data_IF_897170238365
#
_entry.id   IF_897170238365
#
_cell.length_a   1.000
_cell.length_b   1.000
_cell.length_c   1.000
_cell.angle_alpha   90.00
_cell.angle_beta   90.00
_cell.angle_gamma   90.00
#
_symmetry.space_group_name_H-M   'P 1'
#
loop_
_entity.id
_entity.type
_entity.pdbx_description
1 polymer ?
#
# COMPACT_ATOMS: atom_id res chain seq x y z
N UNK A 1 13.10 -9.08 24.63
CA UNK A 1 12.49 -9.82 23.53
C UNK A 1 12.62 -9.07 22.08
N UNK A 2 13.00 -8.97 21.52
CA UNK A 2 12.91 -9.22 20.03
C UNK A 2 11.32 -9.44 19.84
N UNK A 3 9.77 -8.72 19.31
CA UNK A 3 9.00 -9.03 18.96
C UNK A 3 9.18 -9.94 17.51
N UNK A 4 8.91 -10.90 17.45
CA UNK A 4 9.09 -11.81 16.14
C UNK A 4 7.75 -11.63 15.27
N UNK A 5 8.56 -10.78 14.11
CA UNK A 5 7.29 -10.38 13.11
C UNK A 5 7.13 -11.48 12.73
N UNK A 6 5.87 -11.98 12.83
CA UNK A 6 5.13 -13.30 12.33
C UNK A 6 4.99 -12.76 10.18
N UNK A 7 5.07 -11.77 10.08
CA UNK A 7 5.30 -11.52 8.65
C UNK A 7 6.27 -11.81 7.94
N UNK A 8 7.66 -11.19 8.72
CA UNK A 8 8.90 -11.73 8.54
C UNK A 8 9.40 -12.85 8.16
N UNK A 9 8.91 -13.70 9.50
CA UNK A 9 8.97 -15.16 9.51
C UNK A 9 7.91 -16.17 8.59
N UNK A 10 6.75 -15.45 8.42
CA UNK A 10 5.71 -16.16 6.96
C UNK A 10 6.57 -15.83 5.52
N UNK A 11 6.78 -14.93 5.46
CA UNK A 11 7.53 -14.88 4.02
C UNK A 11 8.99 -15.09 4.17
N UNK A 12 9.83 -15.61 4.49
CA UNK A 12 10.93 -16.68 4.65
C UNK A 12 10.67 -17.79 4.70
N UNK A 13 9.67 -18.36 5.81
CA UNK A 13 9.14 -19.74 4.85
C UNK A 13 8.28 -19.95 3.86
N UNK A 14 7.30 -19.10 3.05
CA UNK A 14 6.91 -19.16 1.97
C UNK A 14 8.08 -18.70 0.77
N UNK A 15 9.27 -18.35 1.06
CA UNK A 15 10.29 -18.68 0.30
C UNK A 15 11.07 -19.68 0.62
N UNK A 16 11.12 -20.38 1.48
CA UNK A 16 11.52 -21.82 1.99
C UNK A 16 11.09 -22.61 1.15
N UNK A 17 9.22 -22.90 1.10
CA UNK A 17 8.42 -24.06 1.03
C UNK A 17 8.67 -24.32 -0.29
N UNK A 18 8.84 -23.19 -1.52
CA UNK A 18 8.40 -23.41 -2.71
C UNK A 18 9.41 -24.74 -3.27
N UNK A 19 10.60 -25.11 -2.58
CA UNK A 19 11.20 -26.35 -3.91
C UNK A 19 10.04 -27.64 -3.54
N UNK A 20 10.19 -28.11 -4.75
CA UNK A 20 9.55 -29.28 -4.75
C UNK A 20 10.00 -30.60 -3.38
N UNK A 21 8.95 -30.77 -2.73
CA UNK A 21 9.01 -31.58 -1.83
C UNK A 21 9.45 -31.37 -0.05
N UNK A 22 9.56 -30.17 -0.05
CA UNK A 22 9.99 -29.16 1.22
C UNK A 22 8.74 -29.86 2.48
N UNK A 23 9.75 -30.47 3.49
CA UNK A 23 9.45 -30.62 4.63
C UNK A 23 8.16 -29.74 5.11
N UNK A 24 8.29 -29.09 4.94
CA UNK A 24 7.65 -27.21 5.96
C UNK A 24 6.09 -26.91 5.50
N UNK A 25 5.64 -27.90 4.63
CA UNK A 25 3.78 -27.58 4.41
C UNK A 25 3.40 -27.80 5.60
N UNK A 26 3.26 -28.80 6.73
CA UNK A 26 3.46 -28.29 7.82
C UNK A 26 3.09 -26.83 8.71
N UNK A 27 4.08 -26.45 8.77
CA UNK A 27 4.74 -25.42 9.47
C UNK A 27 4.34 -23.89 8.19
N UNK A 28 4.62 -23.91 7.06
CA UNK A 28 3.42 -22.98 6.54
C UNK A 28 1.83 -23.22 6.99
N UNK A 29 1.52 -24.10 7.20
CA UNK A 29 -0.06 -24.13 7.54
C UNK A 29 -0.35 -23.62 9.09
N UNK A 30 0.83 -23.84 10.06
CA UNK A 30 0.68 -23.65 11.44
C UNK A 30 0.80 -21.86 11.39
N UNK A 31 1.75 -21.24 10.62
CA UNK A 31 2.19 -19.90 10.03
C UNK A 31 0.28 -18.61 9.63
N UNK A 32 0.36 -19.49 9.11
CA UNK A 32 -1.12 -19.47 8.30
C UNK A 32 -2.21 -19.29 9.63
N UNK A 33 -2.14 -20.20 10.15
CA UNK A 33 -3.54 -20.71 11.39
C UNK A 33 -2.73 -19.62 12.45
N UNK A 34 -1.76 -18.82 12.98
CA UNK A 34 -1.26 -18.02 13.98
C UNK A 34 -1.91 -16.72 13.25
N UNK A 35 -1.48 -16.88 11.37
CA UNK A 35 -2.02 -15.45 11.11
C UNK A 35 -3.70 -14.99 11.82
N UNK A 36 -4.67 -16.68 11.34
CA UNK A 36 -5.70 -16.38 11.61
C UNK A 36 -5.79 -16.21 13.40
N UNK A 37 -5.26 -16.89 13.75
CA UNK A 37 -5.65 -16.73 15.48
C UNK A 37 -5.14 -15.00 15.64
N UNK A 38 -4.10 -14.19 15.28
CA UNK A 38 -4.05 -12.96 15.11
C UNK A 38 -5.25 -12.00 15.01
N UNK A 39 -5.36 -12.33 13.79
CA UNK A 39 -6.46 -11.87 13.20
C UNK A 39 -7.77 -11.78 14.19
N UNK A 40 -8.19 -13.28 14.67
CA UNK A 40 -9.50 -12.94 15.41
C UNK A 40 -9.01 -12.38 16.74
N UNK A 41 -8.06 -12.17 17.61
CA UNK A 41 -7.71 -11.92 18.63
C UNK A 41 -7.88 -10.43 18.59
N UNK A 42 -7.32 -9.79 17.53
CA UNK A 42 -7.04 -8.21 17.23
C UNK A 42 -8.91 -7.95 16.99
N UNK A 43 -9.59 -8.76 16.68
CA UNK A 43 -11.43 -8.38 16.47
C UNK A 43 -11.98 -8.57 17.80
N UNK A 44 -11.10 -9.01 18.97
CA UNK A 44 -11.57 -9.18 20.39
C UNK A 44 -11.55 -8.15 21.47
N UNK A 45 -10.55 -7.43 20.65
CA UNK A 45 -10.38 -6.81 21.32
C UNK A 45 -11.20 -4.88 21.10
N UNK A 46 -11.72 -5.35 20.16
CA UNK A 46 -12.61 -3.72 19.08
C UNK A 46 -13.68 -3.25 20.26
N UNK A 47 -14.02 -3.49 21.68
CA UNK A 47 -14.58 -2.72 22.36
C UNK A 47 -14.25 -1.57 22.63
N UNK A 48 -12.62 -1.18 23.07
CA UNK A 48 -11.91 0.08 23.09
C UNK A 48 -11.72 1.38 22.24
N UNK A 49 -12.36 2.64 22.81
CA UNK A 49 -12.38 3.65 22.17
C UNK A 49 -10.70 3.92 21.94
N UNK A 50 -10.06 4.26 21.17
CA UNK A 50 -9.03 4.53 20.77
C UNK A 50 -8.61 5.97 21.34
N UNK A 51 -8.13 6.09 21.93
CA UNK A 51 -7.04 7.44 22.40
C UNK A 51 -6.10 8.02 22.37
N UNK A 52 -5.93 9.14 21.19
CA UNK A 52 -4.11 9.20 20.97
C UNK A 52 -4.00 9.78 21.56
N UNK A 53 -2.54 9.23 21.89
CA UNK A 53 -1.52 9.96 23.01
C UNK A 53 -0.69 9.89 21.55
N UNK A 54 -0.73 11.41 21.16
CA UNK A 54 0.12 12.03 20.41
C UNK A 54 1.31 12.19 21.09
N UNK A 55 2.42 11.56 21.21
CA UNK A 55 3.84 12.00 21.51
C UNK A 55 4.31 13.07 20.88
N UNK A 56 3.88 14.44 20.73
CA UNK A 56 4.53 15.35 19.64
C UNK A 56 6.13 14.81 19.71
N UNK A 57 6.61 14.38 18.47
CA UNK A 57 8.19 14.56 18.22
C UNK A 57 8.76 16.26 18.60
N UNK A 58 10.27 16.06 19.32
CA UNK A 58 10.49 17.46 19.58
C UNK A 58 10.45 18.29 18.55
N UNK A 59 10.19 19.07 19.03
CA UNK A 59 10.31 20.65 17.54
C UNK A 59 11.85 20.63 17.15
N UNK A 60 12.16 20.83 16.10
CA UNK A 60 13.49 20.95 15.43
C UNK A 60 13.54 21.24 14.40
N UNK A 61 15.06 21.73 13.52
CA UNK A 61 15.15 22.14 12.15
C UNK A 61 14.89 20.90 11.20
N UNK A 62 14.17 20.87 10.02
CA UNK A 62 13.79 19.65 9.19
C UNK A 62 15.13 19.89 8.50
N UNK A 63 15.26 18.41 8.45
CA UNK A 63 16.58 17.93 7.23
C UNK A 63 16.17 18.23 5.75
N UNK A 64 17.00 19.04 5.91
CA UNK A 64 16.90 19.97 4.30
C UNK A 64 17.53 18.75 2.93
N UNK A 65 16.53 18.30 2.25
CA UNK A 65 16.66 17.56 1.11
C UNK A 65 16.74 17.98 -0.16
N UNK A 66 17.23 18.30 -1.45
CA UNK A 66 17.24 18.88 -2.71
C UNK A 66 16.10 18.25 -3.47
N UNK A 67 14.24 18.52 -3.29
CA UNK A 67 13.46 18.84 -3.56
C UNK A 67 13.28 18.33 -5.30
N UNK A 68 13.98 18.77 -6.19
CA UNK A 68 14.36 18.86 -7.32
C UNK A 68 14.33 17.12 -7.60
N UNK A 69 15.16 16.43 -7.23
CA UNK A 69 15.05 15.15 -7.10
C UNK A 69 14.22 14.07 -6.85
N UNK A 70 13.56 14.56 -6.46
CA UNK A 70 11.75 13.74 -6.23
C UNK A 70 10.99 13.69 -7.35
N UNK A 71 10.26 12.75 -7.34
CA UNK A 71 9.29 12.67 -8.48
C UNK A 71 8.02 11.85 -7.69
N UNK A 72 6.50 11.94 -7.61
CA UNK A 72 5.91 11.33 -6.48
C UNK A 72 4.42 10.99 -7.59
N UNK A 73 3.88 9.75 -7.49
CA UNK A 73 2.62 9.43 -7.62
C UNK A 73 2.08 9.45 -6.52
N UNK A 74 0.69 10.17 -6.17
CA UNK A 74 -0.09 10.61 -4.70
C UNK A 74 -1.98 9.86 -5.44
N UNK A 75 -2.48 8.78 -4.60
CA UNK A 75 -3.43 8.22 -5.17
C UNK A 75 -4.15 8.13 -4.20
N UNK A 76 -5.47 8.83 -4.24
CA UNK A 76 -6.17 9.53 -3.10
C UNK A 76 -7.87 8.40 -3.35
N UNK A 77 -8.69 8.04 -2.86
CA UNK A 77 -9.71 7.55 -3.52
C UNK A 77 -10.70 7.40 -2.56
N UNK A 78 -11.76 8.16 -2.39
CA UNK A 78 -12.81 8.19 -1.42
C UNK A 78 -14.27 7.62 -2.15
N UNK A 79 -14.75 8.24 -3.31
CA UNK A 79 -15.84 7.68 -4.38
C UNK A 79 -16.47 6.39 -4.33
N UNK A 80 -15.84 5.20 -4.17
CA UNK A 80 -15.92 4.26 -4.36
C UNK A 80 -17.35 3.81 -4.96
N UNK A 81 -17.54 3.18 -5.57
CA UNK A 81 -19.77 2.75 -5.71
C UNK A 81 -19.96 2.25 -4.74
N UNK A 82 -19.34 1.41 -4.33
CA UNK A 82 -19.37 0.61 -3.16
C UNK A 82 -18.91 0.70 -1.60
N UNK A 83 -19.01 1.24 -0.41
CA UNK A 83 -18.61 1.51 0.81
C UNK A 83 -17.33 2.82 0.61
N UNK A 84 -18.06 3.67 -0.07
CA UNK A 84 -17.19 4.89 0.09
C UNK A 84 -16.55 5.16 1.35
N UNK A 85 -15.26 5.93 0.73
CA UNK A 85 -14.26 6.56 2.31
C UNK A 85 -14.72 7.62 2.74
N UNK A 86 -13.98 8.07 3.55
CA UNK A 86 -13.59 9.38 3.65
C UNK A 86 -12.11 9.88 4.13
N UNK A 87 -11.56 10.50 3.69
CA UNK A 87 -10.53 11.73 4.04
C UNK A 87 -9.39 10.91 3.45
N UNK A 88 -9.61 10.11 2.20
CA UNK A 88 -8.11 9.41 1.40
C UNK A 88 -7.98 10.43 0.72
N UNK A 89 -8.37 11.17 -0.34
CA UNK A 89 -8.54 12.31 -0.95
C UNK A 89 -7.42 13.42 -0.17
N UNK A 90 -8.25 13.51 1.10
CA UNK A 90 -7.32 14.68 1.59
C UNK A 90 -6.05 14.31 2.27
N UNK A 91 -5.50 12.99 2.52
CA UNK A 91 -4.44 12.46 2.76
C UNK A 91 -3.42 12.54 1.44
N UNK A 92 -3.94 12.63 0.33
CA UNK A 92 -3.10 12.52 -0.59
C UNK A 92 -2.94 13.85 -1.09
N UNK A 93 -3.73 14.52 -0.71
CA UNK A 93 -3.58 15.99 -0.76
C UNK A 93 -2.24 16.93 0.25
N UNK A 94 -2.48 16.08 1.76
CA UNK A 94 -2.06 16.28 2.69
C UNK A 94 -0.38 15.94 2.65
N UNK A 95 0.08 15.34 2.16
CA UNK A 95 1.18 14.66 1.14
C UNK A 95 1.95 15.24 0.06
N UNK A 96 0.89 15.46 -1.15
CA UNK A 96 1.72 16.68 -2.19
C UNK A 96 1.83 17.89 -0.96
N UNK A 97 0.94 18.81 -0.58
CA UNK A 97 1.20 19.56 0.48
C UNK A 97 2.63 19.75 1.20
N UNK A 98 2.93 18.53 1.59
CA UNK A 98 4.22 18.06 2.30
C UNK A 98 5.28 18.45 1.24
N UNK A 99 5.11 17.48 -0.34
CA UNK A 99 6.28 17.47 -0.94
C UNK A 99 6.41 19.17 -1.65
N UNK A 100 5.51 19.44 -2.16
CA UNK A 100 5.27 21.33 -2.19
C UNK A 100 5.94 22.13 -1.27
N UNK A 101 5.86 22.14 -0.02
CA UNK A 101 6.02 23.12 1.06
C UNK A 101 6.99 22.65 1.68
N UNK A 102 7.24 21.69 2.35
CA UNK A 102 8.13 21.39 3.29
C UNK A 102 9.58 21.00 2.59
N UNK A 103 9.39 19.76 1.11
CA UNK A 103 10.56 19.75 0.26
C UNK A 103 10.90 20.09 -0.90
N UNK A 104 9.83 21.33 -1.37
CA UNK A 104 10.08 22.16 -2.61
C UNK A 104 10.12 21.34 -3.85
N UNK A 105 9.74 20.09 -3.56
CA UNK A 105 9.50 19.36 -5.05
C UNK A 105 8.60 20.03 -6.15
N UNK A 106 9.24 20.07 -7.03
CA UNK A 106 8.79 20.66 -8.15
C UNK A 106 7.16 20.59 -8.68
N UNK A 107 6.41 20.94 -9.05
CA UNK A 107 4.97 20.90 -9.13
C UNK A 107 5.12 19.87 -10.05
N UNK A 108 5.67 19.87 -10.98
CA UNK A 108 5.91 19.17 -12.54
C UNK A 108 5.68 17.71 -12.30
N UNK A 109 6.77 17.23 -10.71
CA UNK A 109 6.77 16.20 -11.06
C UNK A 109 6.34 15.56 -9.98
N UNK A 110 4.93 15.68 -9.47
CA UNK A 110 3.97 15.47 -8.55
C UNK A 110 2.99 15.06 -9.47
N UNK A 111 2.44 13.44 -9.77
CA UNK A 111 1.10 13.35 -10.21
C UNK A 111 0.40 12.93 -9.52
N UNK A 112 -1.31 13.83 -9.40
CA UNK A 112 -2.35 13.19 -8.19
C UNK A 112 -3.49 13.01 -8.79
N UNK A 113 -3.66 11.40 -8.33
CA UNK A 113 -4.66 10.97 -9.02
C UNK A 113 -5.79 10.70 -7.86
N UNK A 114 -7.08 11.64 -7.90
CA UNK A 114 -7.60 11.77 -6.62
C UNK A 114 -9.29 11.11 -7.31
N UNK A 115 -9.75 10.38 -6.33
CA UNK A 115 -11.54 9.80 -6.60
C UNK A 115 -12.36 10.27 -5.58
N UNK A 116 -12.28 12.06 -5.55
CA UNK A 116 -13.81 12.54 -4.93
C UNK A 116 -13.95 13.27 -6.47
N UNK A 117 -15.45 13.14 -7.11
CA UNK A 117 -15.78 14.51 -7.96
C UNK A 117 -15.49 15.86 -8.28
N UNK A 118 -13.67 16.30 -7.57
CA UNK A 118 -13.86 17.47 -8.03
C UNK A 118 -13.59 17.76 -9.55
N UNK A 119 -14.94 17.74 -10.79
CA UNK A 119 -14.90 18.09 -11.72
C UNK A 119 -13.73 17.11 -12.34
N UNK A 120 -12.95 15.97 -12.73
CA UNK A 120 -12.37 14.65 -12.87
C UNK A 120 -13.42 14.08 -13.94
N UNK A 121 -13.52 14.21 -15.02
CA UNK A 121 -14.47 12.93 -16.07
C UNK A 121 -13.47 11.61 -16.19
N UNK A 122 -14.27 10.40 -16.23
CA UNK A 122 -13.93 9.32 -16.24
C UNK A 122 -12.93 8.91 -17.23
N UNK A 123 -12.69 9.84 -18.38
CA UNK A 123 -11.69 9.99 -19.29
C UNK A 123 -10.37 11.03 -18.91
N UNK A 124 -10.24 11.73 -17.69
CA UNK A 124 -9.50 12.79 -17.38
C UNK A 124 -8.11 11.33 -16.89
N UNK A 125 -6.81 11.85 -17.00
CA UNK A 125 -5.89 11.13 -16.55
C UNK A 125 -5.25 11.52 -15.58
N UNK A 126 -6.22 12.71 -14.63
CA UNK A 126 -6.08 12.18 -13.03
C UNK A 126 -7.27 11.75 -12.18
N UNK A 127 -8.04 11.12 -13.06
CA UNK A 127 -9.41 10.11 -12.42
C UNK A 127 -8.29 8.75 -12.29
N UNK A 128 -8.41 8.33 -11.31
CA UNK A 128 -7.62 7.27 -10.24
C UNK A 128 -8.19 5.82 -10.84
N UNK A 129 -8.22 5.83 -11.90
CA UNK A 129 -8.96 4.16 -12.82
C UNK A 129 -7.88 3.08 -12.74
N UNK A 130 -7.95 2.22 -13.00
CA UNK A 130 -6.65 1.37 -13.35
C UNK A 130 -5.94 1.50 -14.41
N UNK A 131 -6.15 2.25 -15.24
CA UNK A 131 -5.34 2.47 -16.35
C UNK A 131 -4.73 3.39 -16.08
N UNK A 132 -4.73 4.52 -15.53
CA UNK A 132 -4.76 6.08 -14.86
C UNK A 132 -3.55 5.86 -14.55
N UNK A 133 -3.83 5.01 -13.06
CA UNK A 133 -3.11 4.55 -12.06
C UNK A 133 -1.60 2.87 -12.36
N UNK A 134 -1.84 2.61 -13.28
CA UNK A 134 -0.42 1.83 -14.05
C UNK A 134 -0.36 2.27 -15.18
N UNK A 135 -0.99 3.77 -15.90
CA UNK A 135 -0.18 4.21 -17.00
C UNK A 135 0.67 5.61 -16.16
N UNK A 136 0.71 5.66 -14.65
CA UNK A 136 1.15 6.30 -14.19
C UNK A 136 3.04 6.18 -13.76
N UNK A 137 2.35 4.92 -13.46
CA UNK A 137 3.52 3.47 -12.89
C UNK A 137 4.61 3.45 -14.33
N UNK A 138 4.36 3.36 -15.65
CA UNK A 138 5.26 3.19 -16.72
C UNK A 138 5.37 4.54 -17.06
N UNK A 139 4.99 5.45 -16.57
CA UNK A 139 5.27 7.32 -16.87
C UNK A 139 6.48 7.49 -16.25
N UNK A 140 6.48 6.88 -15.05
CA UNK A 140 8.05 7.43 -14.10
C UNK A 140 8.94 6.34 -14.62
N UNK A 141 8.64 4.78 -15.49
CA UNK A 141 9.72 4.29 -16.18
C UNK A 141 10.50 5.02 -17.56
N UNK A 142 9.53 5.71 -18.16
CA UNK A 142 9.28 6.31 -19.82
C UNK A 142 10.10 7.64 -19.39
N UNK A 143 9.73 8.37 -18.61
CA UNK A 143 10.14 9.73 -18.39
C UNK A 143 11.59 9.55 -17.80
N UNK A 144 12.40 10.28 -19.23
CA UNK A 144 13.69 10.95 -19.05
C UNK A 144 13.92 11.86 -18.17
N UNK A 145 13.23 12.61 -17.54
CA UNK A 145 13.88 13.39 -16.58
C UNK A 145 14.00 12.62 -15.40
N UNK A 146 13.66 12.34 -15.21
CA UNK A 146 14.42 10.76 -13.94
C UNK A 146 15.35 10.33 -14.40
N UNK A 147 16.64 10.49 -13.48
CA UNK A 147 17.75 9.69 -13.56
C UNK A 147 17.88 9.16 -12.38
N UNK A 148 18.73 7.80 -12.72
CA UNK A 148 19.19 6.91 -12.12
C UNK A 148 19.91 7.68 -10.72
N UNK A 149 18.80 6.75 -9.44
CA UNK A 149 18.78 7.41 -8.35
C UNK A 149 18.36 8.52 -7.17
N UNK A 150 17.15 8.84 -8.37
CA UNK A 150 16.17 9.98 -7.93
C UNK A 150 15.25 9.11 -7.16
N UNK A 151 14.82 10.00 -5.88
CA UNK A 151 13.63 9.53 -4.67
C UNK A 151 12.57 9.52 -5.63
N UNK A 152 11.99 8.34 -5.45
CA UNK A 152 10.08 8.22 -6.29
C UNK A 152 9.57 7.38 -5.04
N UNK A 153 8.67 8.33 -5.15
CA UNK A 153 7.23 8.22 -4.04
C UNK A 153 6.14 7.74 -4.43
N UNK A 154 5.60 6.76 -3.96
CA UNK A 154 4.57 5.88 -4.90
C UNK A 154 3.43 6.02 -2.92
N UNK A 155 2.57 6.83 -3.67
CA UNK A 155 1.54 6.59 -2.07
C UNK A 155 -0.08 6.69 -2.85
N UNK A 156 -0.32 5.66 -1.66
CA UNK A 156 -1.48 5.11 -1.95
C UNK A 156 -2.53 5.25 -0.76
N UNK A 157 -3.65 5.62 -0.48
CA UNK A 157 -5.05 6.38 0.27
C UNK A 157 -6.18 5.28 -0.30
N UNK A 158 -6.40 4.75 0.05
CA UNK A 158 -8.00 4.41 -0.27
C UNK A 158 -8.02 2.63 -0.20
N UNK A 159 -9.21 1.73 -0.47
CA UNK A 159 -9.20 0.44 -0.38
C UNK A 159 -8.28 -0.31 -0.77
N UNK A 160 -7.75 -1.46 -0.08
CA UNK A 160 -7.45 -2.60 -0.42
C UNK A 160 -8.45 -3.68 0.23
N UNK A 161 -8.12 -4.42 -0.80
CA UNK A 161 -9.32 -5.76 -0.70
C UNK A 161 -8.04 -6.82 -0.79
N UNK A 162 -8.91 -8.10 -0.76
CA UNK A 162 -7.76 -9.44 -1.12
C UNK A 162 -8.94 -10.78 -1.84
N UNK A 163 -8.28 -11.48 -2.38
CA UNK A 163 -8.75 -12.98 -3.36
C UNK A 163 -8.09 -14.18 -2.74
N UNK A 164 -9.02 -14.50 -2.23
CA UNK A 164 -8.42 -16.56 -2.19
C UNK A 164 -8.89 -16.76 -3.03
N UNK A 165 -8.15 -18.38 -3.51
CA UNK A 165 -8.20 -19.39 -4.35
C UNK A 165 -9.56 -19.95 -3.87
N UNK A 166 -10.72 -20.54 -4.43
CA UNK A 166 -11.37 -21.04 -4.64
C UNK A 166 -11.75 -22.57 -4.93
N UNK A 167 -12.75 -23.17 -4.56
CA UNK A 167 -12.17 -24.98 -4.62
C UNK A 167 -12.88 -24.99 -5.95
N UNK A 168 -13.47 -23.66 -6.88
CA UNK A 168 -14.38 -23.58 -7.93
C UNK A 168 -13.18 -22.86 -8.92
N UNK A 169 -11.94 -22.04 -8.63
CA UNK A 169 -10.94 -21.85 -9.07
C UNK A 169 -9.84 -23.19 -10.09
N UNK A 170 -9.55 -22.80 -10.99
CA UNK A 170 -9.08 -23.99 -11.96
C UNK A 170 -7.54 -24.60 -10.91
N UNK A 171 -7.47 -25.94 -11.35
CA UNK A 171 -6.46 -26.42 -10.16
C UNK A 171 -4.89 -25.62 -10.44
N UNK A 172 -5.20 -25.26 -11.91
CA UNK A 172 -3.96 -24.27 -12.57
C UNK A 172 -3.81 -23.46 -11.41
N UNK A 173 -4.51 -22.24 -11.57
CA UNK A 173 -4.47 -21.27 -10.04
C UNK A 173 -3.91 -21.21 -9.26
N UNK A 174 -4.94 -22.48 -8.26
CA UNK A 174 -4.42 -23.37 -7.33
C UNK A 174 -3.32 -23.56 -6.98
N UNK A 175 -2.65 -24.21 -7.69
CA UNK A 175 -1.23 -24.58 -8.01
C UNK A 175 -0.18 -23.45 -8.27
N UNK A 176 -0.93 -22.26 -8.46
CA UNK A 176 0.28 -20.81 -8.71
C UNK A 176 -0.22 -19.95 -7.66
N UNK A 177 -1.05 -19.95 -7.18
CA UNK A 177 -0.99 -18.65 -5.51
C UNK A 177 -0.41 -19.89 -4.34
N UNK A 178 -0.75 -21.17 -4.12
CA UNK A 178 -0.71 -21.72 -3.00
C UNK A 178 -2.16 -21.10 -1.82
N UNK A 179 -2.51 -21.44 -1.03
CA UNK A 179 -3.40 -21.34 -0.11
C UNK A 179 -3.54 -20.07 0.19
N UNK A 180 -2.13 -19.12 -0.03
CA UNK A 180 -2.61 -17.60 0.53
C UNK A 180 -3.75 -17.17 -0.27
N UNK A 181 -3.95 -15.60 0.59
CA UNK A 181 -4.44 -14.65 -0.01
C UNK A 181 -3.70 -13.75 -1.05
N UNK A 182 -4.64 -13.30 -2.24
CA UNK A 182 -3.89 -12.15 -2.97
C UNK A 182 -3.65 -11.30 -2.42
N UNK A 183 -3.15 -10.10 -2.22
CA UNK A 183 -3.76 -8.67 -1.76
C UNK A 183 -3.93 -7.96 -3.26
N UNK A 184 -4.53 -6.68 -2.95
CA UNK A 184 -4.83 -5.72 -4.29
C UNK A 184 -4.71 -4.67 -3.71
N UNK A 185 -4.56 -3.28 -4.32
CA UNK A 185 -5.32 -1.97 -3.70
C UNK A 185 -6.37 -2.05 -5.05
N UNK A 186 -7.44 -1.15 -4.82
CA UNK A 186 -8.45 -0.98 -5.53
C UNK A 186 -8.54 -0.01 -5.77
N UNK A 187 -8.93 -0.19 -7.51
CA UNK A 187 -8.87 1.78 -8.22
C UNK A 187 -10.70 1.92 -8.35
N UNK A 188 -10.66 3.09 -8.71
CA UNK A 188 -12.33 3.71 -8.52
C UNK A 188 -12.93 3.27 -9.46
N UNK A 189 -12.66 2.23 -10.48
CA UNK A 189 -13.40 1.85 -12.07
C UNK A 189 -13.71 0.13 -11.30
N UNK A 190 -12.69 -0.48 -10.35
CA UNK A 190 -12.91 -1.72 -10.68
C UNK A 190 -14.47 -2.54 -10.49
N UNK A 191 -14.95 -3.51 -10.91
CA UNK A 191 -15.89 -3.81 -11.70
C UNK A 191 -16.32 -2.98 -12.63
N UNK A 192 -16.14 -2.06 -13.07
CA UNK A 192 -16.77 -1.19 -14.53
C UNK A 192 -16.29 -2.13 -15.52
N UNK A 193 -17.19 -2.01 -16.43
CA UNK A 193 -16.63 -2.52 -17.80
C UNK A 193 -15.69 -1.41 -18.69
N UNK A 194 -14.74 -1.92 -19.03
CA UNK A 194 -13.94 -1.26 -20.19
C UNK A 194 -14.34 -1.10 -21.36
N UNK A 195 -13.68 -0.63 -22.20
CA UNK A 195 -14.59 -0.08 -23.38
C UNK A 195 -14.59 -1.82 -24.42
N UNK A 196 -14.35 -2.32 -24.30
CA UNK A 196 -14.48 -4.23 -24.66
C UNK A 196 -15.62 -4.70 -23.73
N UNK A 197 -16.08 -3.87 -22.71
CA UNK A 197 -16.77 -4.64 -22.29
C UNK A 197 -16.41 -5.79 -21.02
N UNK A 198 -15.25 -6.16 -21.13
CA UNK A 198 -14.70 -6.89 -19.91
C UNK A 198 -14.19 -5.97 -18.40
N UNK A 199 -15.03 -6.40 -17.42
CA UNK A 199 -14.57 -6.36 -16.14
C UNK A 199 -13.38 -5.90 -15.87
N UNK A 200 -13.36 -4.14 -15.40
CA UNK A 200 -11.92 -3.80 -15.18
C UNK A 200 -11.51 -4.76 -13.19
N UNK A 201 -10.60 -5.60 -13.14
CA UNK A 201 -10.28 -6.05 -11.97
C UNK A 201 -9.47 -5.28 -11.55
N UNK A 202 -9.24 -5.57 -9.70
CA UNK A 202 -8.28 -4.79 -8.82
C UNK A 202 -7.35 -4.29 -9.50
N UNK A 203 -5.56 -3.73 -8.55
CA UNK A 203 -4.74 -3.89 -8.62
C UNK A 203 -3.58 -5.14 -7.87
N UNK A 204 -3.00 -6.32 -8.53
CA UNK A 204 -2.43 -7.06 -7.62
C UNK A 204 -1.06 -6.33 -6.80
N UNK A 205 -0.84 -7.31 -5.49
CA UNK A 205 0.48 -6.81 -5.21
C UNK A 205 1.79 -7.26 -5.69
N UNK A 206 1.38 -8.80 -7.21
CA UNK A 206 2.46 -8.92 -7.59
C UNK A 206 2.61 -7.61 -8.95
N UNK A 207 1.43 -7.76 -9.33
CA UNK A 207 1.36 -6.61 -10.38
C UNK A 207 2.27 -5.53 -9.93
N UNK A 208 1.95 -4.60 -8.79
CA UNK A 208 2.44 -3.79 -8.26
C UNK A 208 4.08 -4.05 -7.84
N UNK A 209 4.27 -5.07 -7.22
CA UNK A 209 6.14 -5.41 -7.38
C UNK A 209 6.86 -5.27 -8.65
N UNK A 210 5.82 -6.08 -9.76
CA UNK A 210 7.02 -6.15 -10.61
C UNK A 210 6.92 -4.92 -11.30
N UNK A 211 5.79 -4.31 -11.36
CA UNK A 211 5.94 -2.54 -11.62
C UNK A 211 7.13 -1.82 -10.89
N UNK A 212 7.15 -1.45 -9.72
CA UNK A 212 8.48 -1.28 -9.21
C UNK A 212 9.95 -1.94 -9.05
N UNK A 213 9.75 -3.24 -9.45
CA UNK A 213 11.02 -4.02 -9.85
C UNK A 213 11.51 -3.21 -11.31
N UNK A 214 10.85 -2.97 -12.04
CA UNK A 214 11.06 -2.11 -14.06
C UNK A 214 11.31 -1.01 -13.89
N UNK A 215 10.68 -0.34 -12.67
CA UNK A 215 11.42 1.02 -11.91
C UNK A 215 12.52 1.25 -11.33
N UNK A 216 12.79 0.28 -10.72
CA UNK A 216 13.98 0.05 -10.20
C UNK A 216 15.42 -0.13 -10.92
N UNK A 217 15.01 -0.74 -11.90
CA UNK A 217 15.61 -1.69 -12.83
C UNK A 217 16.51 -0.11 -14.02
N UNK A 218 15.14 0.78 -14.00
CA UNK A 218 15.32 2.28 -14.89
C UNK A 218 16.19 3.07 -14.57
N UNK A 219 15.49 3.81 -13.08
CA UNK A 219 15.69 4.47 -12.30
C UNK A 219 15.95 4.27 -10.72
N UNK A 220 16.79 3.37 -10.76
CA UNK A 220 17.22 2.84 -9.22
C UNK A 220 16.03 2.44 -8.42
N UNK A 221 16.88 2.07 -6.99
CA UNK A 221 16.12 1.86 -5.91
C UNK A 221 15.17 2.56 -4.90
N UNK A 222 15.68 3.75 -4.87
CA UNK A 222 15.32 5.12 -4.16
C UNK A 222 13.91 5.11 -4.51
N UNK A 223 13.28 4.01 -4.45
CA UNK A 223 11.41 3.87 -4.68
C UNK A 223 10.95 3.27 -3.09
N UNK A 224 9.99 4.43 -2.50
CA UNK A 224 9.29 4.88 -1.06
C UNK A 224 7.79 3.99 -2.00
N UNK A 225 7.11 3.18 -1.17
CA UNK A 225 6.17 3.31 -1.82
C UNK A 225 5.39 2.76 -0.16
N UNK A 226 3.92 3.86 -0.23
CA UNK A 226 3.88 4.22 1.08
C UNK A 226 1.90 3.83 0.92
N UNK A 227 1.46 2.64 1.48
CA UNK A 227 0.24 2.12 1.55
C UNK A 227 -0.33 2.95 2.87
N UNK A 228 -1.51 3.70 2.72
CA UNK A 228 -2.36 4.12 3.85
C UNK A 228 -3.99 3.16 3.92
N UNK A 229 -3.88 1.80 3.74
CA UNK A 229 -4.84 1.16 3.02
C UNK A 229 -4.82 -0.31 3.98
N UNK A 230 -5.69 -1.05 4.17
CA UNK A 230 -6.04 -2.49 4.63
C UNK A 230 -5.67 -3.70 3.66
N UNK A 231 -4.73 -4.46 3.98
CA UNK A 231 -4.21 -5.57 3.36
C UNK A 231 -4.88 -6.97 3.87
N UNK A 232 -5.80 -6.77 4.56
CA UNK A 232 -6.51 -7.88 5.99
C UNK A 232 -6.77 -8.82 5.22
N UNK A 233 -6.42 -9.83 4.48
CA UNK A 233 -7.38 -11.54 4.23
C UNK A 233 -8.05 -11.95 5.04
N UNK A 234 -8.96 -11.14 5.28
CA UNK A 234 -10.03 -12.49 6.98
C UNK A 234 -10.74 -12.84 6.22
N UNK A 235 -10.90 -14.15 6.24
CA UNK A 235 -11.73 -14.98 6.46
C UNK A 235 -13.12 -15.25 7.51
N UNK A 236 -14.17 -13.93 7.01
CA UNK A 236 -15.50 -13.79 7.62
C UNK A 236 -16.08 -12.93 6.20
N UNK A 237 -17.51 -13.69 6.50
CA UNK A 237 -18.23 -13.20 5.69
C UNK A 237 -19.09 -11.65 6.30
N UNK A 238 -18.72 -11.21 7.06
CA UNK A 238 -18.75 -9.79 8.03
C UNK A 238 -18.33 -8.71 7.14
N UNK A 239 -19.40 -7.90 7.28
CA UNK A 239 -18.80 -5.83 7.06
C UNK A 239 -17.32 -5.51 7.59
N UNK A 240 -17.04 -5.08 6.37
CA UNK A 240 -15.86 -4.03 7.09
C UNK A 240 -16.37 -3.44 7.86
N UNK A 241 -15.37 -3.45 8.92
CA UNK A 241 -15.75 -2.12 10.30
C UNK A 241 -15.73 -0.81 10.03
N UNK A 242 -16.99 -0.36 10.37
CA UNK A 242 -16.53 1.48 9.83
C UNK A 242 -15.55 2.37 9.92
N UNK A 243 -15.60 2.78 8.84
CA UNK A 243 -14.41 3.36 8.45
C UNK A 243 -13.04 2.81 8.57
N UNK A 244 -12.66 1.47 8.24
CA UNK A 244 -11.71 0.27 7.69
C UNK A 244 -11.54 0.65 6.04
N UNK A 245 -10.27 0.96 5.73
CA UNK A 245 -9.82 0.96 4.32
C UNK A 245 -9.95 -0.37 3.74
N UNK A 246 -10.88 -1.36 4.00
CA UNK A 246 -10.64 -2.49 3.37
C UNK A 246 -12.55 -2.69 2.62
N UNK A 247 -12.08 -3.57 1.82
CA UNK A 247 -13.47 -4.08 0.86
C UNK A 247 -13.15 -5.71 0.49
N UNK A 248 -13.88 -6.02 0.30
CA UNK A 248 -13.86 -7.24 -0.44
C UNK A 248 -13.26 -7.18 -2.00
N UNK A 249 -12.86 -8.42 -2.48
CA UNK A 249 -12.50 -8.63 -4.11
C UNK A 249 -13.53 -8.58 -4.51
N UNK A 250 -13.74 -7.89 -6.32
CA UNK A 250 -14.28 -8.17 -7.19
C UNK A 250 -15.20 -8.79 -7.21
N UNK A 251 -16.60 -8.61 -7.44
CA UNK A 251 -18.09 -9.49 -7.59
C UNK A 251 -18.23 -9.99 -9.01
N UNK A 252 -17.07 -8.89 -9.95
CA UNK A 252 -17.78 -9.42 -11.44
C UNK A 252 -16.01 -9.70 -12.36
N UNK A 253 -15.34 -8.92 -12.11
CA UNK A 253 -13.82 -9.76 -12.18
C UNK A 253 -13.58 -10.59 -10.95
N UNK A 254 -12.59 -11.43 -11.92
CA UNK A 254 -11.82 -12.80 -11.34
C UNK A 254 -10.54 -12.72 -10.70
N UNK A 255 -10.35 -13.42 -9.61
CA UNK A 255 -8.98 -13.68 -9.18
C UNK A 255 -7.84 -13.97 -10.37
N UNK A 256 -8.54 -15.10 -11.31
CA UNK A 256 -7.71 -15.08 -12.32
C UNK A 256 -7.62 -13.64 -13.59
N UNK A 257 -9.18 -13.00 -13.86
CA UNK A 257 -9.10 -12.07 -14.85
C UNK A 257 -7.76 -10.83 -14.02
N UNK A 258 -7.96 -10.69 -12.85
CA UNK A 258 -6.98 -9.95 -12.24
C UNK A 258 -5.56 -10.05 -12.57
N UNK A 259 -5.31 -10.91 -12.17
CA UNK A 259 -3.63 -11.88 -12.75
C UNK A 259 -3.46 -11.63 -14.45
N UNK A 260 -4.20 -12.18 -15.07
CA UNK A 260 -3.90 -11.84 -16.47
C UNK A 260 -4.02 -10.95 -16.87
N UNK A 261 -4.93 -9.85 -16.46
CA UNK A 261 -4.81 -8.93 -16.79
C UNK A 261 -3.82 -7.67 -16.46
N UNK A 262 -2.61 -8.23 -14.68
CA UNK A 262 -1.35 -7.38 -15.34
C UNK A 262 -0.45 -8.72 -15.59
N UNK A 263 -0.59 -9.68 -15.99
CA UNK A 263 0.09 -10.10 -16.78
C UNK A 263 0.56 -9.98 -18.58
N UNK A 264 -0.65 -9.50 -19.07
CA UNK A 264 -0.87 -8.96 -20.17
C UNK A 264 -0.24 -7.65 -20.39
N UNK A 265 -0.13 -7.07 -19.11
CA UNK A 265 0.38 -5.44 -19.44
C UNK A 265 1.96 -5.25 -19.06
N UNK A 266 2.57 -6.37 -18.02
CA UNK A 266 4.00 -6.56 -17.92
C UNK A 266 4.99 -7.18 -18.97
N UNK A 267 3.75 -7.93 -20.06
CA UNK A 267 4.47 -8.53 -20.77
C UNK A 267 5.05 -10.05 -20.74
N UNK A 268 5.11 -10.44 -19.13
CA UNK A 268 5.14 -11.88 -18.78
C UNK A 268 6.64 -11.78 -18.29
N UNK A 269 7.93 -10.83 -18.29
CA UNK A 269 8.73 -11.32 -17.88
C UNK A 269 9.75 -10.71 -16.58
N UNK A 270 9.78 -10.66 -15.61
CA UNK A 270 9.08 -11.95 -14.82
C UNK A 270 7.70 -12.03 -14.90
N UNK A 271 6.97 -13.29 -15.20
CA UNK A 271 5.64 -13.70 -15.11
C UNK A 271 4.87 -13.32 -13.63
N UNK A 272 4.18 -12.57 -13.33
CA UNK A 272 3.47 -12.36 -11.99
C UNK A 272 2.44 -13.75 -12.05
N UNK A 273 2.09 -14.21 -13.06
CA UNK A 273 2.07 -16.51 -13.18
C UNK A 273 2.70 -17.14 -12.89
N UNK A 274 3.68 -17.08 -12.40
CA UNK A 274 4.80 -17.92 -12.19
C UNK A 274 4.51 -18.43 -10.74
N UNK A 275 4.74 -20.36 -10.89
CA UNK A 275 4.41 -20.57 -9.70
C UNK A 275 5.70 -20.32 -8.30
N UNK A 276 6.89 -19.85 -9.19
CA UNK A 276 7.70 -19.58 -8.34
C UNK A 276 7.81 -17.90 -8.29
N UNK A 277 7.02 -17.33 -8.68
CA UNK A 277 7.18 -15.98 -8.39
C UNK A 277 7.19 -15.85 -7.27
N UNK A 278 8.09 -14.33 -6.77
CA UNK A 278 8.69 -13.80 -5.07
C UNK A 278 8.74 -12.40 -5.84
N UNK A 279 8.59 -11.61 -4.11
CA UNK A 279 8.40 -10.32 -4.43
C UNK A 279 9.94 -9.99 -4.52
N UNK A 280 10.28 -8.80 -5.03
CA UNK A 280 11.85 -8.57 -5.67
C UNK A 280 11.13 -7.62 -3.97
N UNK A 281 12.37 -7.49 -3.06
CA UNK A 281 11.99 -7.12 -1.63
C UNK A 281 13.72 -5.95 -1.98
N UNK A 282 14.34 -6.08 -3.17
CA UNK A 282 15.38 -4.91 -3.42
C UNK A 282 15.09 -3.63 -4.27
N UNK A 283 14.02 -3.68 -5.01
CA UNK A 283 13.69 -2.68 -5.79
C UNK A 283 12.99 -1.65 -5.01
N UNK A 284 12.37 -1.62 -3.62
CA UNK A 284 12.01 -0.42 -3.05
C UNK A 284 11.56 -1.00 -1.46
N UNK A 285 11.37 0.11 -0.64
CA UNK A 285 11.31 0.38 0.37
C UNK A 285 9.46 0.00 0.71
N UNK A 286 8.73 -0.58 1.46
CA UNK A 286 7.24 -0.29 1.50
C UNK A 286 7.18 0.24 3.07
N UNK A 287 6.16 1.59 3.51
CA UNK A 287 5.64 1.63 4.19
C UNK A 287 3.96 1.59 4.32
N UNK A 288 3.47 0.36 5.33
CA UNK A 288 2.17 0.23 5.09
C UNK A 288 1.37 0.57 6.78
N UNK A 289 0.37 1.10 6.66
CA UNK A 289 -0.21 1.40 7.55
C UNK A 289 -0.94 0.59 8.79
N UNK A 290 -0.98 -0.79 8.69
CA UNK A 290 -1.33 -1.86 9.08
C UNK A 290 -0.57 -3.35 8.59
N UNK A 291 -0.56 -4.09 10.09
CA UNK A 291 -0.43 -5.35 9.57
C UNK A 291 -1.21 -5.79 8.94
N UNK A 292 -0.87 -7.43 8.17
CA UNK A 292 -1.70 -8.24 7.46
C UNK A 292 -3.23 -8.35 8.16
N UNK A 293 -3.24 -8.62 9.48
CA UNK A 293 -4.12 -8.83 10.04
C UNK A 293 -4.55 -8.15 10.89
N UNK A 294 -4.76 -6.20 10.92
CA UNK A 294 -5.14 -4.93 11.20
C UNK A 294 -5.63 -4.54 10.03
N UNK A 295 -6.27 -3.09 10.59
CA UNK A 295 -7.51 -2.18 9.49
C UNK A 295 -6.69 -1.12 10.05
N UNK A 296 -6.12 -0.52 8.71
CA UNK A 296 -5.77 1.20 8.79
C UNK A 296 -7.25 1.70 8.54
N UNK A 297 -7.37 2.56 9.45
CA UNK A 297 -8.48 3.50 9.66
C UNK A 297 -8.30 5.18 9.74
N UNK A 298 -9.31 5.38 9.19
CA UNK A 298 -9.64 6.96 9.46
C UNK A 298 -10.07 7.35 10.96
N UNK A 299 -9.33 8.73 11.05
CA UNK A 299 -10.18 9.61 12.42
C UNK A 299 -10.70 10.46 12.20
N UNK A 300 -12.10 11.08 12.86
CA UNK A 300 -12.39 12.22 12.61
C UNK A 300 -11.74 13.27 13.40
N UNK A 301 -11.08 14.08 12.47
CA UNK A 301 -11.10 15.44 12.52
C UNK A 301 -11.71 16.72 13.61
N UNK A 302 -11.56 16.78 14.40
CA UNK A 302 -12.34 17.66 15.24
C UNK A 302 -11.52 18.88 15.24
N UNK A 303 -12.70 19.92 14.65
CA UNK A 303 -12.49 21.42 15.46
C UNK A 303 -11.99 21.93 17.15
N UNK A 304 -11.99 23.20 17.46
CA UNK A 304 -11.94 23.55 19.30
C UNK A 304 -13.79 23.70 19.77
N UNK A 305 -14.38 23.15 19.03
CA UNK A 305 -16.19 23.28 19.18
C UNK A 305 -16.49 22.10 19.20
N UNK A 306 -15.56 21.19 18.95
CA UNK A 306 -16.16 19.49 18.65
C UNK A 306 -17.08 19.12 17.70
N UNK A 307 -17.01 19.78 16.77
CA UNK A 307 -17.24 19.78 15.32
C UNK A 307 -16.13 18.95 14.50
N UNK A 308 -17.20 18.05 13.45
CA UNK A 308 -16.39 17.61 12.67
C UNK A 308 -15.72 17.83 11.44
N UNK A 309 -14.20 18.46 11.08
CA UNK A 309 -13.95 19.05 9.91
C UNK A 309 -13.48 17.84 8.80
N UNK A 310 -13.38 17.01 9.03
CA UNK A 310 -13.02 16.13 7.78
C UNK A 310 -12.74 14.46 8.52
N UNK A 311 -12.54 13.77 8.07
CA UNK A 311 -11.33 12.54 8.26
C UNK A 311 -9.77 12.65 7.82
N UNK A 312 -9.07 12.05 8.41
CA UNK A 312 -7.68 11.59 8.18
C UNK A 312 -7.31 10.19 8.39
N UNK A 313 -6.37 9.49 7.74
CA UNK A 313 -6.12 8.42 7.92
C UNK A 313 -4.93 8.69 8.93
N UNK A 314 -5.09 7.35 9.92
CA UNK A 314 -4.03 7.11 11.24
C UNK A 314 -2.92 7.49 10.86
N UNK A 315 -2.36 6.81 10.38
CA UNK A 315 -1.06 6.74 9.33
C UNK A 315 -0.61 7.75 8.61
N UNK A 316 -1.37 8.19 7.91
CA UNK A 316 -0.95 9.75 6.94
C UNK A 316 -0.87 10.36 7.97
N UNK A 317 -1.50 10.87 8.82
CA UNK A 317 -1.06 11.77 10.10
C UNK A 317 -0.22 11.90 10.81
N UNK A 318 0.13 10.60 11.04
CA UNK A 318 1.39 10.70 11.94
C UNK A 318 2.45 10.29 11.52
N UNK A 319 2.86 9.81 9.98
CA UNK A 319 4.17 9.92 9.33
C UNK A 319 4.15 11.46 8.97
N UNK A 320 3.00 12.32 8.48
CA UNK A 320 3.55 13.52 7.94
C UNK A 320 3.67 14.56 9.55
N UNK A 321 3.20 14.19 10.97
CA UNK A 321 3.64 14.36 11.67
C UNK A 321 4.95 14.24 11.84
N UNK A 322 5.64 13.04 12.05
CA UNK A 322 7.06 12.40 12.23
C UNK A 322 7.45 12.93 11.28
N UNK A 323 7.85 13.57 9.88
CA UNK A 323 8.30 13.73 8.68
C UNK A 323 8.80 15.26 8.92
N UNK A 324 8.14 16.23 9.79
CA UNK A 324 7.62 17.64 9.63
C UNK A 324 8.52 18.03 11.23
N UNK A 325 8.65 16.88 11.98
CA UNK A 325 9.14 17.11 13.49
C UNK A 325 10.62 17.30 13.59
N UNK A 326 11.44 17.50 14.60
CA UNK A 326 13.01 17.28 15.11
C UNK A 326 13.28 16.10 14.86
N UNK A 327 12.49 14.77 15.01
CA UNK A 327 13.16 13.59 14.98
C UNK A 327 13.61 13.37 14.03
N UNK A 328 13.04 13.51 12.69
CA UNK A 328 13.55 13.80 11.11
C UNK A 328 14.86 14.10 10.90
N UNK A 329 16.11 13.36 10.41
CA UNK A 329 17.26 13.87 10.46
C UNK A 329 17.50 13.59 9.50
N UNK A 330 19.08 14.16 9.06
CA UNK A 330 19.93 13.50 7.94
C UNK A 330 20.17 11.93 8.35
N UNK A 331 20.06 11.39 9.35
CA UNK A 331 20.32 9.93 9.36
C UNK A 331 19.22 9.17 9.72
N UNK A 332 18.20 9.51 9.97
CA UNK A 332 16.73 8.85 10.44
C UNK A 332 17.05 7.89 8.87
N UNK A 333 16.90 6.16 9.69
CA UNK A 333 16.08 5.36 8.17
C UNK A 333 15.38 4.93 8.25
N UNK A 334 14.44 4.15 7.63
CA UNK A 334 13.25 3.84 7.17
C UNK A 334 12.40 2.76 8.60
N UNK A 335 13.66 1.87 8.68
CA UNK A 335 13.00 1.58 10.43
C UNK A 335 13.06 2.28 11.33
N UNK A 336 13.49 3.31 11.55
CA UNK A 336 13.64 4.24 12.52
C UNK A 336 11.98 4.96 12.60
N UNK A 337 11.63 4.87 11.42
CA UNK A 337 10.15 5.74 11.11
C UNK A 337 8.89 4.69 12.07
N UNK A 338 9.18 3.70 12.16
CA UNK A 338 8.08 2.83 12.51
C UNK A 338 7.95 2.82 14.34
N UNK A 339 9.16 3.52 14.92
CA UNK A 339 8.75 3.86 16.59
C UNK A 339 8.16 5.60 16.79
N UNK A 340 8.31 5.96 15.69
CA UNK A 340 7.30 7.25 15.62
C UNK A 340 6.14 7.52 15.06
N UNK A 341 6.00 6.51 14.61
CA UNK A 341 4.85 6.24 14.30
C UNK A 341 3.58 5.55 15.02
N UNK A 342 2.45 6.04 15.05
CA UNK A 342 1.50 5.88 15.63
C UNK A 342 0.79 4.12 15.79
N UNK A 343 0.91 3.47 17.44
CA UNK A 343 0.87 2.23 17.46
C UNK A 343 -0.34 2.03 18.20
N UNK A 344 -1.61 1.16 17.91
CA UNK A 344 -2.21 0.85 18.47
C UNK A 344 -2.51 -0.85 18.24
N UNK A 345 -3.29 -1.26 18.97
CA UNK A 345 -3.70 -2.76 18.76
C UNK A 345 -4.66 -3.10 17.19
N UNK A 346 -4.85 -1.92 16.55
CA UNK A 346 -6.06 -2.10 15.14
C UNK A 346 -4.87 -1.58 14.13
N UNK A 347 -3.61 -0.77 14.63
CA UNK A 347 -3.33 -0.46 13.53
C UNK A 347 -1.81 -0.17 14.14
N UNK A 348 -0.93 -1.25 13.19
CA UNK A 348 0.79 -1.05 13.54
C UNK A 348 1.64 -1.30 12.39
N UNK A 349 1.98 0.07 12.02
CA UNK A 349 2.72 0.43 10.80
C UNK A 349 3.92 -0.74 10.93
N UNK A 350 3.88 -0.89 9.47
CA UNK A 350 5.24 -1.57 8.81
C UNK A 350 5.81 -1.23 7.66
N UNK A 351 7.46 -1.64 8.30
CA UNK A 351 8.03 -1.39 6.92
C UNK A 351 8.76 -2.19 7.04
N UNK A 352 9.36 -2.58 5.54
CA UNK A 352 9.87 -3.77 4.60
C UNK A 352 9.83 -3.62 3.24
N UNK A 353 11.39 -4.14 3.03
CA UNK A 353 12.30 -4.20 1.92
C UNK A 353 13.60 -4.75 2.35
N UNK A 354 14.40 -4.82 1.46
CA UNK A 354 15.98 -5.21 1.43
C UNK A 354 16.93 -3.87 2.10
N UNK A 355 16.62 -2.69 1.56
CA UNK A 355 17.08 -1.42 1.90
C UNK A 355 16.12 -0.51 3.18
N UNK A 356 15.40 -1.00 3.90
CA UNK A 356 14.77 -0.52 5.09
C UNK A 356 15.73 0.09 6.01
N UNK A 357 17.22 -0.73 6.00
CA UNK A 357 18.05 -0.06 7.02
C UNK A 357 19.02 1.18 6.32
N UNK A 358 18.69 2.00 5.18
CA UNK A 358 19.29 2.93 4.81
C UNK A 358 18.31 4.20 5.52
N UNK A 359 19.15 5.39 4.90
CA UNK A 359 18.41 6.30 5.57
C UNK A 359 17.36 6.98 4.82
N UNK A 360 16.10 7.36 5.16
CA UNK A 360 15.30 7.57 4.01
C UNK A 360 15.67 8.88 3.40
N UNK A 361 15.03 8.66 2.06
CA UNK A 361 15.06 9.95 0.93
C UNK A 361 16.61 10.35 0.99
N UNK A 362 17.48 9.43 1.07
CA UNK A 362 18.86 10.22 1.02
C UNK A 362 19.61 10.14 -0.26
N UNK A 363 20.23 11.13 -0.80
CA UNK A 363 20.46 11.16 -2.00
C UNK A 363 22.25 11.21 -1.37
N UNK A 364 22.94 10.46 -2.21
CA UNK A 364 24.51 10.41 -2.72
C UNK A 364 25.24 12.14 -2.96
#
# INVERSE_FOLDING_TARGET
MEKLDSLKVLRKVEALCSGDNSPWWRELNNLVTLHRLRLQYSRALNCCKVNMETRPPPPGVPHNVDGSRFWAILIGIDDYEWNSLNGCAKDAKAMEKYLLDDLHVPKKHIQLLLGPKESASSHDALYPSRDNIIGALFGIIANNQIVYGDNIIIYFSGHGSYYFPSEDDDKALLGLIGPGAIEAICPIDRDKRDANGVPIPDISNRELNSLFSLIAKEKGNHITAIFDCCHSGGVCRSLPETGARVTRGTKVATLRGMLDAGEKRLGGDPSIMSRNWRPDLTSHVIMAACQSYQYAKAKKVRGKNGETLGYAGIFTESLLCFLRSGAYTAETRYVDVASYLHQSLHQTPVIDGKHRHARIWYQE
#
